data_IF_942266349450
#
_entry.id   IF_942266349450
#
_cell.length_a   1.000
_cell.length_b   1.000
_cell.length_c   1.000
_cell.angle_alpha   90.00
_cell.angle_beta   90.00
_cell.angle_gamma   90.00
#
_symmetry.space_group_name_H-M   'P 1'
#
loop_
_entity.id
_entity.type
_entity.pdbx_description
1 polymer ?
#
# COMPACT_ATOMS: atom_id res chain seq x y z
N UNK A 1 -13.48 -13.58 1.42
CA UNK A 1 -12.59 -13.13 0.16
C UNK A 1 -11.61 -12.20 0.34
N UNK A 2 -10.16 -12.05 0.38
CA UNK A 2 -9.91 -10.72 0.46
C UNK A 2 -9.87 -10.12 -0.65
N UNK A 3 -10.23 -8.68 -1.44
CA UNK A 3 -10.22 -7.98 -2.29
C UNK A 3 -8.82 -7.80 -2.89
N UNK A 4 -8.13 -7.72 -4.18
CA UNK A 4 -6.73 -8.17 -4.81
C UNK A 4 -6.66 -6.90 -5.58
N UNK A 5 -5.55 -5.90 -5.52
CA UNK A 5 -5.71 -5.11 -6.50
C UNK A 5 -6.01 -5.39 -8.20
N UNK A 6 -6.16 -4.72 -8.57
CA UNK A 6 -6.71 -4.66 -10.19
C UNK A 6 -5.55 -4.86 -10.58
N UNK A 7 -4.81 -5.37 -11.85
CA UNK A 7 -3.62 -5.59 -12.57
C UNK A 7 -4.55 -5.88 -13.89
N UNK A 8 -3.98 -5.62 -15.28
CA UNK A 8 -3.69 -6.22 -16.56
C UNK A 8 -2.46 -6.57 -16.73
N UNK A 9 -2.40 -8.07 -17.48
CA UNK A 9 -1.13 -8.85 -17.75
C UNK A 9 -0.94 -8.02 -18.97
N UNK A 10 0.15 -7.25 -19.44
CA UNK A 10 0.46 -6.51 -20.60
C UNK A 10 1.44 -7.61 -21.20
N UNK A 11 2.13 -8.29 -20.59
CA UNK A 11 3.03 -9.89 -21.53
C UNK A 11 3.67 -10.54 -20.18
N UNK A 12 3.06 -11.86 -20.77
CA UNK A 12 3.95 -13.36 -19.68
C UNK A 12 5.71 -13.44 -20.35
N UNK A 13 6.40 -13.30 -19.74
CA UNK A 13 7.76 -14.22 -19.84
C UNK A 13 8.11 -15.62 -18.87
N UNK A 14 8.61 -16.36 -19.29
CA UNK A 14 9.18 -17.50 -18.89
C UNK A 14 9.44 -17.32 -16.93
N UNK A 15 9.67 -16.27 -16.79
CA UNK A 15 10.09 -15.54 -15.78
C UNK A 15 9.90 -14.71 -14.45
N UNK A 16 8.82 -14.08 -15.54
CA UNK A 16 8.11 -12.92 -15.15
C UNK A 16 6.90 -12.57 -16.17
N UNK A 17 6.61 -11.78 -15.44
CA UNK A 17 5.13 -11.16 -16.12
C UNK A 17 5.15 -9.61 -15.90
N UNK A 18 4.64 -8.76 -16.73
CA UNK A 18 4.57 -7.03 -17.10
C UNK A 18 3.75 -7.15 -17.07
N UNK A 19 2.79 -6.22 -15.78
CA UNK A 19 1.54 -6.32 -15.38
C UNK A 19 1.72 -4.89 -15.35
N UNK A 20 0.29 -3.89 -15.89
CA UNK A 20 0.04 -2.89 -15.70
C UNK A 20 -1.11 -2.55 -14.51
N UNK A 21 -1.01 -1.88 -13.30
CA UNK A 21 -1.58 -1.70 -12.30
C UNK A 21 -2.62 -0.33 -12.44
N UNK A 22 -3.90 -0.60 -11.90
CA UNK A 22 -4.57 0.76 -12.48
C UNK A 22 -4.53 1.89 -11.23
N UNK A 23 -4.84 2.95 -11.57
CA UNK A 23 -4.74 3.95 -10.56
C UNK A 23 -5.66 3.67 -9.46
N UNK A 24 -4.89 3.73 -7.69
CA UNK A 24 -5.60 3.84 -6.97
C UNK A 24 -4.88 4.10 -5.79
N UNK A 25 -5.64 4.67 -4.32
CA UNK A 25 -5.55 5.19 -3.54
C UNK A 25 -4.28 4.09 -2.75
N UNK A 26 -3.40 4.51 -1.77
CA UNK A 26 -2.65 3.58 -1.20
C UNK A 26 -2.67 4.57 0.22
N UNK A 27 -2.95 3.51 1.58
CA UNK A 27 -2.53 4.08 3.02
C UNK A 27 -0.94 3.71 2.88
N UNK A 28 -0.30 4.67 3.53
CA UNK A 28 1.41 4.16 3.39
C UNK A 28 1.88 4.98 5.25
N UNK A 29 2.92 3.68 5.73
CA UNK A 29 3.43 4.04 6.84
C UNK A 29 5.02 4.31 6.90
N UNK A 30 6.16 4.96 6.70
CA UNK A 30 7.39 5.30 6.60
C UNK A 30 7.81 4.78 7.87
N UNK A 31 8.70 3.52 8.46
CA UNK A 31 9.53 3.41 9.34
C UNK A 31 11.05 2.96 9.23
N UNK A 32 11.78 4.16 10.11
CA UNK A 32 13.19 3.89 10.25
C UNK A 32 13.34 3.00 11.32
N UNK A 33 13.16 2.13 10.78
CA UNK A 33 13.85 0.69 11.53
C UNK A 33 14.24 -0.38 10.57
N UNK A 34 14.77 -1.62 11.15
CA UNK A 34 14.65 -2.78 10.47
C UNK A 34 13.84 -3.39 9.55
N UNK A 35 13.76 -4.22 8.89
CA UNK A 35 12.51 -4.67 7.90
C UNK A 35 11.60 -5.52 9.01
N UNK A 36 11.64 -6.44 9.99
CA UNK A 36 10.80 -7.14 10.23
C UNK A 36 10.17 -5.81 11.86
N UNK A 37 10.77 -5.25 11.74
CA UNK A 37 10.27 -4.33 12.88
C UNK A 37 9.51 -3.08 12.67
N UNK A 38 9.84 -2.59 11.01
CA UNK A 38 9.37 -1.31 10.46
C UNK A 38 7.88 -2.01 9.74
N UNK A 39 8.33 -3.45 8.86
CA UNK A 39 6.93 -4.19 8.74
C UNK A 39 5.77 -4.09 9.57
N UNK A 40 5.96 -4.99 11.27
CA UNK A 40 5.42 -5.22 11.89
C UNK A 40 4.23 -4.15 12.31
N UNK A 41 5.41 -3.13 12.43
CA UNK A 41 4.46 -1.66 13.36
C UNK A 41 3.70 -0.99 12.31
N UNK A 42 4.19 -0.99 10.67
CA UNK A 42 3.38 0.38 9.93
C UNK A 42 2.35 -0.76 10.02
N UNK A 43 2.63 -2.31 9.53
CA UNK A 43 1.14 -2.38 8.99
C UNK A 43 -0.21 -2.99 10.56
N UNK A 44 0.56 -2.38 11.81
CA UNK A 44 -0.18 -2.46 12.93
C UNK A 44 -1.21 -1.02 13.06
N UNK A 45 -0.31 0.30 12.44
CA UNK A 45 -1.31 1.52 12.02
C UNK A 45 -1.97 1.14 10.85
N UNK A 46 -1.57 0.81 9.73
CA UNK A 46 -2.49 0.70 8.66
C UNK A 46 -3.67 -0.48 8.87
N UNK A 47 -3.48 -1.75 10.01
CA UNK A 47 -4.42 -2.06 10.31
C UNK A 47 -5.95 -1.71 11.47
N UNK A 48 -5.20 -0.75 12.12
CA UNK A 48 -5.88 0.21 12.95
C UNK A 48 -6.74 1.14 12.12
N UNK A 49 -6.21 1.78 11.10
CA UNK A 49 -6.84 2.57 10.35
C UNK A 49 -7.76 2.00 9.21
N UNK A 50 -7.79 0.75 8.95
CA UNK A 50 -8.90 0.33 8.37
C UNK A 50 -9.67 -0.66 9.45
N UNK A 51 -9.33 -0.83 10.85
CA UNK A 51 -10.13 -1.24 11.14
C UNK A 51 -11.22 -0.39 12.19
N UNK A 52 -11.67 0.95 11.63
CA UNK A 52 -12.00 2.12 12.42
C UNK A 52 -11.45 2.98 13.23
N UNK A 53 -9.95 2.95 13.09
CA UNK A 53 -8.89 4.14 13.28
C UNK A 53 -8.70 5.07 12.52
N UNK A 54 -9.73 5.67 12.22
CA UNK A 54 -9.99 7.20 11.63
C UNK A 54 -11.23 7.80 11.96
N UNK A 55 -11.39 8.62 11.66
CA UNK A 55 -12.26 10.25 11.85
C UNK A 55 -13.85 9.71 11.73
N UNK A 56 -14.07 8.45 10.72
CA UNK A 56 -15.15 8.26 10.56
C UNK A 56 -15.91 7.26 11.37
N UNK A 57 -14.89 6.66 12.02
CA UNK A 57 -15.23 5.32 12.69
C UNK A 57 -15.41 4.26 11.82
N UNK A 58 -15.19 4.48 10.25
CA UNK A 58 -15.55 3.84 9.02
C UNK A 58 -14.73 2.40 8.99
N UNK A 59 -15.34 1.03 9.02
CA UNK A 59 -14.93 -0.27 8.61
C UNK A 59 -13.95 -0.09 6.87
N UNK A 60 -13.03 -0.43 6.76
CA UNK A 60 -12.50 -0.52 5.02
C UNK A 60 -12.20 -1.90 4.88
N UNK A 61 -12.61 -2.38 3.73
CA UNK A 61 -11.99 -3.76 3.81
C UNK A 61 -10.51 -4.19 3.02
N UNK A 62 -10.03 -4.89 3.73
CA UNK A 62 -8.69 -5.24 3.68
C UNK A 62 -8.46 -5.76 1.94
N UNK A 63 -7.14 -5.42 1.15
CA UNK A 63 -7.09 -6.05 0.06
C UNK A 63 -5.21 -6.62 0.26
N UNK A 64 -5.35 -7.18 -0.66
CA UNK A 64 -4.01 -7.67 -1.41
C UNK A 64 -3.57 -7.26 -2.21
N UNK A 65 -2.01 -6.82 -2.56
CA UNK A 65 -0.64 -7.07 -1.42
C UNK A 65 -0.91 -6.41 -0.71
N UNK A 66 0.04 -6.34 0.28
CA UNK A 66 0.31 -5.13 1.40
C UNK A 66 1.62 -5.02 0.56
N UNK A 67 2.22 -4.09 -0.20
CA UNK A 67 3.45 -3.46 -0.35
C UNK A 67 4.32 -3.16 0.63
N UNK A 68 5.90 -4.02 0.48
CA UNK A 68 7.24 -2.73 1.64
C UNK A 68 7.89 -2.29 0.48
N UNK A 69 8.48 -1.08 0.48
CA UNK A 69 9.69 -0.33 -0.67
C UNK A 69 10.71 0.24 0.64
N UNK A 70 11.44 0.39 -0.33
CA UNK A 70 13.01 1.25 0.42
C UNK A 70 12.86 2.49 -0.49
N UNK A 71 12.77 3.58 -0.38
CA UNK A 71 13.08 5.15 -1.27
C UNK A 71 14.80 4.85 -1.68
N UNK A 72 15.26 4.69 -2.63
CA UNK A 72 16.75 4.71 -2.94
C UNK A 72 17.52 6.01 -2.90
N UNK A 73 16.51 7.29 -2.05
CA UNK A 73 17.46 8.34 -2.30
C UNK A 73 18.29 8.21 -0.76
N UNK A 74 19.79 8.27 -1.52
CA UNK A 74 20.43 8.25 -0.73
C UNK A 74 20.47 9.02 0.75
N UNK A 75 19.91 10.28 0.74
CA UNK A 75 19.68 11.52 1.70
C UNK A 75 18.80 11.77 3.15
N UNK A 76 18.12 10.49 2.75
CA UNK A 76 16.71 10.25 3.97
C UNK A 76 17.17 8.89 4.55
N UNK A 77 17.63 8.82 5.77
CA UNK A 77 17.69 7.36 6.72
C UNK A 77 16.64 6.31 6.43
N UNK A 78 17.19 5.07 5.75
CA UNK A 78 16.83 4.05 4.93
C UNK A 78 15.77 3.87 5.94
N UNK A 79 14.35 3.87 5.51
CA UNK A 79 13.27 3.89 6.27
C UNK A 79 12.79 2.81 5.18
N UNK A 80 11.62 1.80 5.67
CA UNK A 80 10.70 1.40 4.83
C UNK A 80 9.67 2.06 4.81
N UNK A 81 9.00 2.09 3.48
CA UNK A 81 7.63 2.38 3.25
C UNK A 81 6.44 1.10 3.61
N UNK A 82 5.65 0.92 4.09
CA UNK A 82 4.65 -0.22 3.58
C UNK A 82 3.67 0.38 3.49
N UNK A 83 2.87 -0.09 2.10
CA UNK A 83 1.38 0.40 1.94
C UNK A 83 0.37 -0.57 1.87
N UNK A 84 -0.89 -0.21 2.17
CA UNK A 84 -1.79 -1.04 1.93
C UNK A 84 -3.04 -0.26 0.72
N UNK A 85 -3.22 -1.09 -0.11
CA UNK A 85 -4.33 -0.62 -1.32
C UNK A 85 -5.81 -0.19 -1.23
N UNK A 86 -5.90 0.50 -1.21
CA UNK A 86 -7.89 0.68 -0.97
C UNK A 86 -8.44 -0.33 -1.71
N UNK A 87 -9.75 -0.49 -1.44
CA UNK A 87 -10.82 -1.19 -2.60
C UNK A 87 -10.98 -0.69 -3.38
N UNK A 88 -11.17 -1.45 -4.73
CA UNK A 88 -11.52 -0.91 -6.09
C UNK A 88 -12.79 0.13 -5.67
N UNK A 89 -12.73 0.85 -6.06
CA UNK A 89 -13.50 2.24 -6.43
C UNK A 89 -13.13 3.38 -5.39
N UNK A 90 -12.21 3.22 -4.56
CA UNK A 90 -11.94 4.18 -3.10
C UNK A 90 -11.33 5.27 -3.84
N UNK A 91 -11.51 6.58 -4.26
CA UNK A 91 -11.51 8.11 -4.21
C UNK A 91 -10.60 8.77 -2.82
N UNK A 92 -9.69 9.36 -3.08
CA UNK A 92 -9.02 9.68 -2.12
C UNK A 92 -9.93 10.74 -1.06
N UNK A 93 -10.57 11.60 -1.99
CA UNK A 93 -11.19 12.62 -1.38
C UNK A 93 -12.36 11.71 -0.46
N UNK A 94 -12.71 11.06 -0.63
CA UNK A 94 -13.87 10.06 0.36
C UNK A 94 -13.15 9.32 1.21
N UNK A 95 -11.94 9.08 1.41
CA UNK A 95 -11.33 8.32 2.33
C UNK A 95 -11.17 9.27 3.18
N UNK A 96 -11.64 8.49 4.99
CA UNK A 96 -11.90 9.31 6.06
C UNK A 96 -10.11 9.40 6.41
N UNK A 97 -10.35 10.76 7.13
CA UNK A 97 -8.27 11.12 7.89
C UNK A 97 -8.28 9.85 8.87
N UNK A 98 -7.01 9.04 8.65
CA UNK A 98 -6.10 8.53 9.69
C UNK A 98 -6.40 9.40 11.21
N UNK A 99 -6.49 8.49 12.02
CA UNK A 99 -6.11 8.94 13.27
C UNK A 99 -4.80 9.26 13.87
N UNK A 100 -4.11 8.06 13.12
CA UNK A 100 -2.47 8.47 13.67
C UNK A 100 -2.01 9.17 12.18
N UNK A 101 -1.07 10.02 13.13
CA UNK A 101 -0.66 10.84 12.29
C UNK A 101 0.85 10.32 11.04
N UNK A 102 1.03 8.96 11.51
CA UNK A 102 1.77 8.17 10.66
C UNK A 102 1.36 7.73 9.41
N UNK A 103 0.08 7.36 9.13
CA UNK A 103 -0.60 6.94 8.20
C UNK A 103 -0.56 8.23 7.44
N UNK A 104 -0.44 8.37 6.06
CA UNK A 104 -0.75 9.39 5.05
C UNK A 104 -1.33 8.32 3.66
N UNK A 105 -2.35 8.71 3.13
CA UNK A 105 -3.10 8.41 1.58
C UNK A 105 -2.18 9.42 0.92
N UNK A 106 -2.32 8.80 0.32
CA UNK A 106 -1.66 9.01 -1.46
C UNK A 106 -2.49 8.23 -2.66
N UNK A 107 -2.97 9.01 -3.02
CA UNK A 107 -2.73 8.30 -4.91
C UNK A 107 -1.88 8.26 -5.97
N UNK A 108 -1.80 6.87 -6.46
CA UNK A 108 -0.75 6.41 -7.50
C UNK A 108 -2.07 6.19 -8.88
N UNK A 109 -0.97 6.97 -9.89
CA UNK A 109 -1.37 6.64 -11.54
C UNK A 109 -1.48 5.46 -11.98
N UNK A 110 -1.79 5.37 -13.12
CA UNK A 110 -1.50 3.64 -13.40
C UNK A 110 0.25 3.47 -13.09
N UNK A 111 0.50 2.51 -12.54
CA UNK A 111 2.04 2.01 -12.81
C UNK A 111 2.14 0.50 -13.08
N UNK A 112 3.13 0.46 -13.96
CA UNK A 112 3.55 -0.58 -14.82
C UNK A 112 4.84 -0.99 -14.26
N UNK A 113 4.92 -2.48 -14.00
CA UNK A 113 5.75 -3.32 -12.50
C UNK A 113 5.92 -4.77 -13.67
N UNK A 114 7.05 -4.86 -13.36
CA UNK A 114 7.74 -6.42 -13.57
C UNK A 114 7.54 -7.39 -12.34
N UNK A 115 6.59 -8.02 -12.58
CA UNK A 115 6.05 -9.24 -10.99
C UNK A 115 6.79 -10.10 -11.07
N UNK A 116 7.48 -10.77 -10.59
CA UNK A 116 8.49 -12.02 -10.52
C UNK A 116 7.73 -12.85 -9.14
N UNK A 117 7.21 -14.21 -9.73
CA UNK A 117 6.98 -14.91 -7.96
C UNK A 117 8.26 -15.52 -7.79
N UNK A 118 8.17 -16.31 -6.46
CA UNK A 118 9.48 -17.16 -6.21
C UNK A 118 9.24 -17.63 -5.27
#
# INVERSE_FOLDING_TARGET
MTKQQEFRVLQTYEDFELREYLPCVIAEVKVSANYSTATRSAFSSLFNYISQGNESSQKIAMTAPVITAQKADRSDSAGWYVSFVMPSGSAFDHMPHPNDSQVRLRELDTETCVAKSF
#
